data_IF_144465491594
#
_entry.id   IF_144465491594
#
_cell.length_a   1.000
_cell.length_b   1.000
_cell.length_c   1.000
_cell.angle_alpha   90.00
_cell.angle_beta   90.00
_cell.angle_gamma   90.00
#
_symmetry.space_group_name_H-M   'P 1'
#
loop_
_entity.id
_entity.type
_entity.pdbx_description
1 polymer ?
#
# COMPACT_ATOMS: atom_id res chain seq x y z
N UNK A 1 -24.07 -33.27 0.74
CA UNK A 1 -22.91 -31.83 -0.16
C UNK A 1 -22.72 -31.76 1.34
N UNK A 2 -21.57 -32.00 2.00
CA UNK A 2 -21.22 -31.89 3.37
C UNK A 2 -20.12 -30.80 3.13
N UNK A 3 -20.36 -29.53 3.72
CA UNK A 3 -19.81 -28.65 3.97
C UNK A 3 -18.82 -28.65 4.83
N UNK A 4 -17.66 -28.70 4.42
CA UNK A 4 -16.16 -28.82 5.24
C UNK A 4 -15.95 -27.81 6.21
N UNK A 5 -16.47 -28.40 7.20
CA UNK A 5 -16.24 -27.36 8.72
C UNK A 5 -14.69 -26.67 9.19
N UNK A 6 -14.47 -25.18 8.16
CA UNK A 6 -13.20 -24.88 8.26
C UNK A 6 -12.63 -24.84 9.46
N UNK A 7 -11.72 -25.02 9.91
CA UNK A 7 -11.07 -24.75 11.24
C UNK A 7 -10.62 -23.74 11.20
N UNK A 8 -11.64 -22.70 11.68
CA UNK A 8 -11.34 -21.18 11.93
C UNK A 8 -10.17 -21.02 13.06
N UNK A 9 -9.13 -20.72 12.49
CA UNK A 9 -8.28 -20.51 13.84
C UNK A 9 -8.19 -19.35 14.54
N UNK A 10 -8.48 -19.35 15.79
CA UNK A 10 -8.20 -17.87 16.19
C UNK A 10 -7.20 -17.15 16.99
N UNK A 11 -6.45 -16.21 16.14
CA UNK A 11 -5.41 -15.81 15.75
C UNK A 11 -5.55 -14.43 16.79
N UNK A 12 -5.89 -14.05 18.13
CA UNK A 12 -6.06 -13.07 18.63
C UNK A 12 -4.55 -12.31 18.71
N UNK A 13 -3.54 -13.10 18.73
CA UNK A 13 -2.39 -11.70 18.83
C UNK A 13 -1.99 -11.09 17.14
N UNK A 14 -2.87 -11.20 16.30
CA UNK A 14 -2.68 -10.64 15.35
C UNK A 14 -3.45 -9.84 14.83
N UNK A 15 -2.87 -8.63 13.90
CA UNK A 15 -3.47 -7.13 13.04
C UNK A 15 -3.61 -7.64 12.37
N UNK A 16 -4.85 -7.14 12.16
CA UNK A 16 -5.66 -7.00 10.59
C UNK A 16 -5.46 -5.36 10.01
N UNK A 17 -4.73 -5.65 8.93
CA UNK A 17 -4.82 -3.87 8.27
C UNK A 17 -5.02 -4.52 7.01
N UNK A 18 -6.51 -3.62 6.92
CA UNK A 18 -7.26 -3.47 6.00
C UNK A 18 -6.92 -2.46 4.88
N UNK A 19 -7.02 -2.69 3.48
CA UNK A 19 -6.18 -2.19 2.30
C UNK A 19 -4.37 -1.97 2.11
N UNK A 20 -4.08 -1.76 1.24
CA UNK A 20 -2.47 -1.94 0.78
C UNK A 20 -2.69 -0.80 -0.07
N UNK A 21 -2.89 0.07 0.53
CA UNK A 21 -2.65 1.39 -0.29
C UNK A 21 -1.47 2.43 0.65
N UNK A 22 -1.19 3.86 0.24
CA UNK A 22 0.06 4.12 0.98
C UNK A 22 0.32 3.97 2.94
N UNK A 23 -1.20 4.08 3.45
CA UNK A 23 -1.64 4.48 4.80
C UNK A 23 -1.28 2.72 5.26
N UNK A 24 -1.57 1.67 4.51
CA UNK A 24 -1.83 0.29 4.78
C UNK A 24 -0.12 -0.41 4.24
N UNK A 25 0.69 0.55 4.01
CA UNK A 25 2.24 -0.32 3.39
C UNK A 25 2.65 0.63 4.77
N UNK A 26 2.50 1.59 4.52
CA UNK A 26 3.44 2.27 5.95
C UNK A 26 3.21 1.34 7.61
N UNK A 27 1.60 1.14 7.53
CA UNK A 27 1.32 0.09 8.92
C UNK A 27 2.36 -1.00 8.86
N UNK A 28 2.15 -2.11 7.58
CA UNK A 28 2.60 -3.00 7.49
C UNK A 28 4.55 -3.14 7.69
N UNK A 29 4.81 -2.23 6.71
CA UNK A 29 6.36 -1.68 7.49
C UNK A 29 6.45 -1.62 9.32
N UNK A 30 6.08 -0.91 9.17
CA UNK A 30 6.18 -0.79 10.82
C UNK A 30 5.87 -1.22 12.01
N UNK A 31 4.98 -2.42 11.40
CA UNK A 31 4.80 -4.08 12.45
C UNK A 31 5.91 -5.14 11.40
N UNK A 32 6.43 -5.13 10.86
CA UNK A 32 7.36 -6.03 10.18
C UNK A 32 8.48 -5.79 11.07
N UNK A 33 8.95 -4.39 11.02
CA UNK A 33 10.07 -3.73 11.68
C UNK A 33 9.90 -4.04 12.94
N UNK A 34 8.69 -4.14 13.77
CA UNK A 34 9.15 -4.29 15.32
C UNK A 34 8.21 -5.78 15.80
N UNK A 35 8.53 -6.82 14.91
CA UNK A 35 8.14 -8.18 14.97
C UNK A 35 6.87 -8.13 15.61
N UNK A 36 5.65 -7.75 15.64
CA UNK A 36 4.66 -7.51 15.55
C UNK A 36 3.53 -8.42 14.10
N UNK A 37 3.21 -9.38 14.55
CA UNK A 37 2.49 -10.41 13.86
C UNK A 37 1.01 -9.37 13.51
N UNK A 38 1.12 -9.43 11.96
CA UNK A 38 -0.25 -8.71 10.93
C UNK A 38 -0.73 -10.15 9.41
N UNK A 39 -1.90 -9.62 9.38
CA UNK A 39 -2.25 -9.96 8.21
C UNK A 39 -3.03 -8.54 7.46
N UNK A 40 -2.44 -8.73 6.08
CA UNK A 40 -2.51 -7.48 5.28
C UNK A 40 -3.52 -7.76 3.96
N UNK A 41 -5.12 -7.13 4.03
CA UNK A 41 -5.80 -7.43 3.13
C UNK A 41 -5.71 -6.32 2.13
N UNK A 42 -5.90 -7.04 0.90
CA UNK A 42 -6.23 -5.95 -0.05
C UNK A 42 -7.30 -6.64 -0.73
N UNK A 43 -7.94 -5.66 -1.10
CA UNK A 43 -9.58 -6.34 -2.47
C UNK A 43 -8.78 -6.35 -3.60
N UNK A 44 -7.96 -5.87 -4.21
CA UNK A 44 -8.01 -5.48 -5.29
C UNK A 44 -6.46 -6.82 -5.37
N UNK A 45 -6.10 -7.11 -6.76
CA UNK A 45 -5.34 -8.00 -7.12
C UNK A 45 -3.76 -7.75 -7.17
N UNK A 46 -3.67 -5.75 -6.64
CA UNK A 46 -2.44 -5.30 -6.62
C UNK A 46 -2.09 -4.34 -5.12
N UNK A 47 -1.24 -3.59 -5.61
CA UNK A 47 -1.23 -2.50 -4.31
C UNK A 47 -1.31 -1.17 -4.78
N UNK A 48 -1.61 -0.24 -3.90
CA UNK A 48 -1.45 1.24 -4.17
C UNK A 48 -2.57 1.78 -4.00
N UNK A 49 -3.78 1.26 -3.96
CA UNK A 49 -5.65 2.01 -3.97
C UNK A 49 -5.17 2.96 -4.72
N UNK A 50 -6.08 4.24 -4.14
CA UNK A 50 -6.00 5.29 -5.15
C UNK A 50 -5.23 5.50 -6.27
N UNK A 51 -4.08 5.18 -6.13
CA UNK A 51 -2.53 5.34 -7.04
C UNK A 51 -2.73 4.64 -8.31
N UNK A 52 -3.38 3.23 -8.09
CA UNK A 52 -3.29 2.29 -8.90
C UNK A 52 -4.41 2.50 -9.76
N UNK A 53 -4.72 2.95 -10.95
CA UNK A 53 -5.69 3.64 -11.86
C UNK A 53 -6.21 2.13 -12.95
N UNK A 54 -5.51 0.72 -12.67
CA UNK A 54 -5.62 0.10 -13.30
C UNK A 54 -6.51 -1.51 -12.54
N UNK A 55 -7.07 -0.97 -11.03
CA UNK A 55 -7.57 -1.75 -10.07
C UNK A 55 -9.37 -0.93 -10.00
N UNK A 56 -10.08 -1.56 -9.28
CA UNK A 56 -11.56 -1.10 -9.39
C UNK A 56 -11.34 0.03 -8.40
N UNK A 57 -10.79 0.22 -7.45
CA UNK A 57 -10.47 1.43 -6.77
C UNK A 57 -9.59 2.81 -6.20
N UNK A 58 -8.77 2.19 -7.70
CA UNK A 58 -8.39 3.40 -8.54
C UNK A 58 -9.19 4.43 -9.04
N UNK A 59 -8.73 5.72 -8.68
CA UNK A 59 -9.94 6.60 -8.47
C UNK A 59 -8.81 7.77 -9.19
N UNK A 60 -7.38 7.46 -9.43
CA UNK A 60 -6.58 8.55 -10.36
C UNK A 60 -6.82 8.92 -11.30
N UNK A 61 -6.66 9.84 -12.23
CA UNK A 61 -6.93 10.08 -13.68
C UNK A 61 -5.64 9.99 -14.37
N UNK A 62 -5.20 9.76 -15.50
CA UNK A 62 -4.20 9.37 -16.10
C UNK A 62 -3.13 10.74 -16.14
N UNK A 63 -3.78 12.34 -15.97
CA UNK A 63 -2.75 13.23 -16.13
C UNK A 63 -2.57 13.54 -15.02
N UNK A 64 -3.07 12.96 -13.48
CA UNK A 64 -2.67 13.56 -12.34
C UNK A 64 -1.35 13.76 -11.46
N UNK A 65 -0.76 15.01 -10.80
CA UNK A 65 0.36 14.65 -10.88
C UNK A 65 0.33 14.77 -9.28
N UNK A 66 1.11 15.00 -7.98
CA UNK A 66 1.60 14.95 -7.25
C UNK A 66 1.05 16.63 -6.65
N UNK A 67 0.13 16.86 -5.73
CA UNK A 67 0.27 18.56 -5.47
C UNK A 67 1.53 18.70 -4.43
N UNK A 68 1.49 18.02 -3.58
CA UNK A 68 3.52 17.94 -2.80
C UNK A 68 4.51 17.42 -3.21
N UNK A 69 5.84 18.49 -2.73
CA UNK A 69 6.71 17.83 -3.87
C UNK A 69 7.27 16.32 -3.30
N UNK A 70 8.09 15.63 -3.70
CA UNK A 70 8.13 14.76 -3.61
C UNK A 70 8.95 14.36 -2.45
N UNK A 71 9.92 15.60 -1.91
CA UNK A 71 10.57 15.61 -0.76
C UNK A 71 9.58 15.65 0.17
N UNK A 72 8.53 16.04 0.21
CA UNK A 72 7.49 15.51 1.45
C UNK A 72 6.83 14.86 1.60
N UNK A 73 6.22 14.10 0.42
CA UNK A 73 5.37 13.19 0.35
C UNK A 73 5.91 11.56 0.02
N UNK A 74 7.47 11.63 0.37
CA UNK A 74 8.26 10.53 0.62
C UNK A 74 8.04 9.78 2.08
N UNK A 75 8.16 8.46 2.16
CA UNK A 75 7.93 7.91 3.69
C UNK A 75 9.56 8.33 4.22
N UNK A 76 9.44 8.54 5.79
CA UNK A 76 10.63 9.03 6.18
C UNK A 76 12.35 8.56 5.86
N UNK A 77 12.01 7.36 5.75
CA UNK A 77 13.17 6.23 5.94
C UNK A 77 13.47 5.86 4.70
N UNK A 78 12.36 6.06 3.35
CA UNK A 78 12.37 5.82 2.25
C UNK A 78 11.74 6.91 0.90
N UNK A 79 13.37 7.95 0.71
CA UNK A 79 12.88 8.98 -0.05
C UNK A 79 12.33 8.74 -0.89
N UNK A 80 11.86 9.34 -2.02
CA UNK A 80 11.28 9.01 -3.34
C UNK A 80 12.56 9.59 -4.22
N UNK A 81 12.97 8.11 -5.45
CA UNK A 81 14.18 8.68 -6.06
C UNK A 81 14.42 10.02 -6.51
N UNK A 82 15.78 10.46 -6.92
CA UNK A 82 16.35 12.00 -7.07
C UNK A 82 15.55 12.39 -8.59
N UNK A 83 15.41 11.47 -9.05
CA UNK A 83 15.12 11.02 -10.75
C UNK A 83 13.99 11.44 -11.03
N UNK A 84 13.10 11.11 -10.14
CA UNK A 84 11.95 11.80 -10.22
C UNK A 84 11.61 13.41 -10.08
N UNK A 85 10.54 14.19 -11.18
CA UNK A 85 9.89 15.75 -11.09
C UNK A 85 9.64 15.98 -9.48
N UNK A 86 10.11 17.36 -9.42
CA UNK A 86 9.43 17.90 -8.34
C UNK A 86 8.03 17.12 -7.83
N UNK A 87 7.17 17.12 -8.73
CA UNK A 87 6.21 16.80 -8.26
C UNK A 87 5.74 15.63 -9.64
N UNK A 88 5.51 14.31 -8.91
CA UNK A 88 5.63 12.84 -9.74
C UNK A 88 4.44 12.99 -10.36
N UNK A 89 3.96 12.30 -11.31
CA UNK A 89 3.19 11.80 -11.86
C UNK A 89 2.37 10.63 -10.63
N UNK A 90 1.56 10.40 -10.79
CA UNK A 90 0.56 9.08 -10.20
C UNK A 90 1.25 7.92 -10.76
N UNK A 91 1.96 7.76 -12.01
CA UNK A 91 2.54 5.91 -12.51
C UNK A 91 3.63 6.17 -11.69
N UNK A 92 4.62 7.31 -11.05
CA UNK A 92 5.48 7.29 -10.29
C UNK A 92 5.55 7.10 -9.20
N UNK A 93 4.58 7.80 -8.59
CA UNK A 93 4.15 7.57 -7.03
C UNK A 93 3.63 5.61 -6.76
N UNK A 94 2.97 5.47 -8.13
CA UNK A 94 2.39 3.66 -7.29
C UNK A 94 3.79 2.79 -7.73
N UNK A 95 4.55 3.70 -8.41
CA UNK A 95 6.12 2.64 -8.61
C UNK A 95 7.21 2.81 -7.75
N UNK A 96 6.62 3.72 -6.62
CA UNK A 96 7.42 4.10 -5.77
C UNK A 96 6.66 3.36 -4.33
N UNK A 97 5.79 3.02 -4.74
CA UNK A 97 4.90 2.67 -3.33
C UNK A 97 5.02 0.91 -3.69
N UNK A 98 5.07 0.10 -4.94
CA UNK A 98 5.73 -0.73 -5.39
C UNK A 98 6.86 -0.93 -5.12
N UNK A 99 7.85 -0.16 -5.19
CA UNK A 99 9.38 -0.03 -5.11
C UNK A 99 9.62 -0.26 -3.20
N UNK A 100 8.77 0.30 -2.14
CA UNK A 100 8.70 0.11 -1.16
C UNK A 100 7.80 -0.60 -0.13
N UNK A 101 7.04 -1.29 -0.61
CA UNK A 101 6.32 -2.65 -0.14
C UNK A 101 6.88 -4.26 -0.38
#
# INVERSE_FOLDING_TARGET
MDMQSTDIKNETDKVCIIGAGSSGLAAAKTFAERGIPFDCLERENDIGGLWNETTGTGVVYDTTYLVSSRKYTGFEDYPMPEEYPTYPSHREALAYMRDYA
#
